data_IF_161128043209
#
_entry.id   IF_161128043209
#
_cell.length_a   1.000
_cell.length_b   1.000
_cell.length_c   1.000
_cell.angle_alpha   90.00
_cell.angle_beta   90.00
_cell.angle_gamma   90.00
#
_symmetry.space_group_name_H-M   'P 1'
#
loop_
_entity.id
_entity.type
_entity.pdbx_description
1 polymer ?
#
# COMPACT_ATOMS: atom_id res chain seq x y z
N UNK A 1 -29.92 -17.87 -4.99
CA UNK A 1 -29.22 -17.23 -4.02
C UNK A 1 -27.80 -17.45 -4.08
N UNK A 2 -26.59 -16.07 -4.35
CA UNK A 2 -25.36 -16.71 -4.69
C UNK A 2 -25.05 -16.88 -2.49
N UNK A 3 -24.75 -17.51 -2.08
CA UNK A 3 -23.72 -17.63 -0.93
C UNK A 3 -23.05 -16.27 -0.40
N UNK A 4 -22.97 -15.54 0.31
CA UNK A 4 -22.59 -14.14 0.90
C UNK A 4 -20.85 -14.35 0.85
N UNK A 5 -20.50 -13.52 -0.30
CA UNK A 5 -19.20 -13.48 -0.42
C UNK A 5 -18.45 -13.77 1.56
N UNK A 6 -17.09 -14.29 1.76
CA UNK A 6 -16.99 -14.75 2.67
C UNK A 6 -15.66 -13.46 2.80
N UNK A 7 -15.92 -12.18 3.39
CA UNK A 7 -15.08 -10.90 3.64
C UNK A 7 -13.29 -11.50 4.40
N UNK A 8 -12.32 -11.12 3.59
CA UNK A 8 -11.10 -11.40 3.85
C UNK A 8 -11.40 -10.46 5.71
N UNK A 9 -9.60 -10.58 5.74
CA UNK A 9 -9.65 -9.99 7.05
C UNK A 9 -7.89 -9.66 7.33
N UNK A 10 -7.55 -8.42 7.75
CA UNK A 10 -6.37 -7.88 7.64
C UNK A 10 -5.65 -8.55 9.29
N UNK A 11 -4.11 -8.94 9.28
CA UNK A 11 -3.65 -9.36 10.46
C UNK A 11 -4.49 -8.75 11.62
N UNK A 12 -4.72 -7.42 11.58
CA UNK A 12 -4.68 -6.64 13.24
C UNK A 12 -6.44 -6.86 13.17
N UNK A 13 -6.56 -7.35 12.22
CA UNK A 13 -8.65 -7.76 12.49
C UNK A 13 -9.27 -7.87 14.17
N UNK A 14 -8.05 -8.66 14.37
CA UNK A 14 -8.38 -8.58 16.37
C UNK A 14 -8.23 -7.68 16.92
N UNK A 15 -7.35 -7.16 16.49
CA UNK A 15 -7.06 -5.81 17.58
C UNK A 15 -8.14 -4.81 16.96
N UNK A 16 -8.49 -4.28 15.99
CA UNK A 16 -9.63 -3.86 16.27
C UNK A 16 -11.06 -4.21 16.61
N UNK A 17 -11.32 -5.23 16.51
CA UNK A 17 -12.25 -5.88 17.38
C UNK A 17 -12.15 -5.65 19.21
N UNK A 18 -11.05 -5.88 19.31
CA UNK A 18 -10.52 -5.92 20.78
C UNK A 18 -10.50 -4.29 21.36
N UNK A 19 -10.18 -3.51 20.61
CA UNK A 19 -10.79 -1.44 20.36
C UNK A 19 -12.09 -1.76 20.34
N UNK A 20 -13.15 -2.52 19.95
CA UNK A 20 -14.36 -2.13 19.85
C UNK A 20 -14.88 -1.31 18.85
N UNK A 21 -14.15 -1.20 17.54
CA UNK A 21 -14.22 -1.16 16.57
C UNK A 21 -15.60 -1.45 15.85
N UNK A 22 -16.33 -0.37 14.77
CA UNK A 22 -17.57 -0.92 14.51
C UNK A 22 -16.74 -1.52 12.51
N UNK A 23 -17.48 -2.79 12.55
CA UNK A 23 -16.55 -3.55 11.16
C UNK A 23 -17.67 -3.31 10.55
N UNK A 24 -17.21 -3.07 8.82
CA UNK A 24 -17.95 -3.45 7.74
C UNK A 24 -17.43 -4.17 6.89
N UNK A 25 -18.54 -4.41 5.81
CA UNK A 25 -17.55 -4.65 4.70
C UNK A 25 -17.59 -3.66 3.80
N UNK A 26 -16.08 -3.62 3.18
CA UNK A 26 -15.48 -2.35 2.65
C UNK A 26 -14.23 -3.15 1.39
N UNK A 27 -14.44 -3.13 0.36
CA UNK A 27 -13.44 -3.70 -0.82
C UNK A 27 -13.28 -5.19 -0.73
N UNK A 28 -14.32 -5.53 -0.51
CA UNK A 28 -13.82 -7.69 -0.12
C UNK A 28 -13.70 -8.20 1.48
N UNK A 29 -13.37 -7.11 2.24
CA UNK A 29 -12.76 -7.25 3.47
C UNK A 29 -13.55 -6.30 4.77
N UNK A 30 -13.00 -6.95 5.89
CA UNK A 30 -13.91 -6.58 7.05
C UNK A 30 -13.02 -5.75 7.58
N UNK A 31 -13.43 -4.39 7.32
CA UNK A 31 -12.90 -3.23 7.65
C UNK A 31 -13.14 -2.24 8.60
N UNK A 32 -12.67 -1.56 10.05
CA UNK A 32 -13.10 -0.73 10.69
C UNK A 32 -13.71 0.59 10.62
N UNK A 33 -15.00 0.76 10.27
CA UNK A 33 -15.35 2.37 10.02
C UNK A 33 -15.75 3.24 11.25
N UNK A 34 -15.33 2.65 12.46
CA UNK A 34 -15.34 3.86 13.31
C UNK A 34 -14.65 3.14 14.90
N UNK A 35 -14.03 3.46 15.87
CA UNK A 35 -14.10 2.85 17.07
C UNK A 35 -15.04 4.02 17.93
N UNK A 36 -15.47 3.28 19.50
CA UNK A 36 -16.23 4.25 20.50
C UNK A 36 -16.23 5.78 20.43
N UNK A 37 -14.75 6.49 19.99
CA UNK A 37 -15.11 7.60 20.38
C UNK A 37 -15.76 8.66 18.92
N UNK A 38 -16.30 7.73 17.80
CA UNK A 38 -17.01 8.21 16.53
C UNK A 38 -16.05 8.94 15.49
N UNK A 39 -16.55 8.82 15.04
CA UNK A 39 -15.99 9.35 13.67
C UNK A 39 -15.21 10.88 13.68
N UNK A 40 -16.30 11.58 13.60
CA UNK A 40 -16.16 12.91 13.62
C UNK A 40 -14.54 13.00 15.40
N UNK A 41 -14.80 12.61 16.37
CA UNK A 41 -13.95 12.65 17.50
C UNK A 41 -12.57 12.29 16.35
N UNK A 42 -12.34 10.97 15.98
CA UNK A 42 -11.05 10.70 15.28
C UNK A 42 -11.00 11.42 14.10
N UNK A 43 -11.66 11.76 13.30
CA UNK A 43 -11.29 12.61 12.18
C UNK A 43 -10.82 14.25 12.74
N UNK A 44 -11.04 14.56 14.07
CA UNK A 44 -10.36 15.91 14.30
C UNK A 44 -9.15 15.39 15.40
N UNK A 45 -8.74 14.44 15.87
CA UNK A 45 -7.76 13.83 16.44
C UNK A 45 -6.90 14.05 15.38
N UNK A 46 -6.87 13.23 14.22
CA UNK A 46 -5.76 13.03 13.03
C UNK A 46 -5.56 14.57 12.39
N UNK A 47 -6.61 15.18 12.63
CA UNK A 47 -6.27 16.95 12.03
C UNK A 47 -5.26 18.14 12.85
N UNK A 48 -5.51 17.75 14.12
CA UNK A 48 -4.90 18.58 15.51
C UNK A 48 -3.86 17.79 15.75
N UNK A 49 -3.77 16.37 15.42
CA UNK A 49 -2.55 15.32 16.37
C UNK A 49 -1.98 14.66 15.24
N UNK A 50 -2.46 12.91 15.66
CA UNK A 50 -1.97 12.08 15.09
C UNK A 50 -3.16 10.94 14.60
N UNK A 51 -3.45 10.27 13.44
CA UNK A 51 -4.03 8.54 13.52
C UNK A 51 -3.37 7.70 12.81
N UNK A 52 -3.51 6.39 13.33
CA UNK A 52 -3.48 5.40 12.89
C UNK A 52 -4.26 4.86 11.43
N UNK A 53 -3.82 4.20 10.95
CA UNK A 53 -5.09 3.07 10.02
C UNK A 53 -4.52 2.25 9.47
N UNK A 54 -5.15 0.72 9.54
CA UNK A 54 -4.74 -0.23 9.02
C UNK A 54 -5.15 0.03 7.04
N UNK A 55 -4.50 -0.37 6.56
CA UNK A 55 -4.72 -0.25 5.46
C UNK A 55 -3.78 -1.53 4.30
N UNK A 56 -3.80 -2.42 5.40
CA UNK A 56 -3.05 -3.77 4.80
C UNK A 56 -3.47 -5.26 3.82
N UNK A 57 -5.43 -3.73 3.80
CA UNK A 57 -6.07 -4.63 2.24
C UNK A 57 -5.77 -4.15 0.87
N UNK A 58 -4.66 -3.49 0.80
CA UNK A 58 -4.31 -2.72 -0.59
C UNK A 58 -3.34 -4.52 -0.71
N UNK A 59 -2.98 -3.98 -2.74
CA UNK A 59 -1.97 -5.14 -2.91
C UNK A 59 -0.67 -4.46 -3.17
N UNK A 60 0.09 -5.56 -2.95
CA UNK A 60 1.52 -5.16 -3.50
C UNK A 60 2.24 -6.12 -3.82
N UNK A 61 2.68 -5.79 -5.30
CA UNK A 61 3.54 -6.56 -6.18
C UNK A 61 4.65 -5.94 -6.58
N UNK A 62 5.71 -7.10 -6.68
CA UNK A 62 7.27 -7.05 -6.63
C UNK A 62 7.48 -7.64 -8.01
N UNK A 63 8.21 -6.47 -8.55
CA UNK A 63 8.83 -6.78 -9.75
C UNK A 63 10.74 -6.48 -9.68
N UNK A 64 11.12 -8.25 -9.98
CA UNK A 64 12.60 -8.32 -9.88
C UNK A 64 12.81 -8.58 -11.43
N UNK A 65 14.42 -8.85 -11.60
CA UNK A 65 15.16 -9.01 -12.82
C UNK A 65 15.68 -7.87 -13.31
N UNK A 66 16.53 -8.37 -14.68
CA UNK A 66 17.10 -7.34 -14.93
C UNK A 66 16.36 -6.39 -15.96
N UNK A 67 15.52 -6.56 -16.58
CA UNK A 67 14.26 -5.81 -17.35
C UNK A 67 13.15 -5.13 -16.65
N UNK A 68 13.53 -5.31 -14.97
CA UNK A 68 12.12 -4.58 -14.26
C UNK A 68 11.96 -2.88 -14.74
N UNK A 69 12.76 -2.28 -15.00
CA UNK A 69 11.99 -0.97 -15.22
C UNK A 69 11.91 -0.58 -16.52
N UNK A 70 12.47 -1.48 -17.46
CA UNK A 70 11.86 -1.56 -18.41
C UNK A 70 9.87 -1.93 -18.78
N UNK A 71 9.93 -2.82 -17.76
CA UNK A 71 8.64 -3.89 -18.06
C UNK A 71 7.79 -2.54 -16.81
N UNK A 72 7.74 -1.98 -16.27
CA UNK A 72 7.21 -1.65 -15.37
C UNK A 72 6.94 0.22 -15.88
N UNK A 73 7.71 0.67 -16.63
CA UNK A 73 7.50 1.45 -17.59
C UNK A 73 6.55 1.21 -18.66
N UNK A 74 6.66 0.09 -19.11
CA UNK A 74 5.36 -0.68 -19.92
C UNK A 74 3.97 -0.77 -19.20
N UNK A 75 4.12 -1.33 -18.12
CA UNK A 75 2.31 -1.21 -17.92
C UNK A 75 2.18 -0.34 -16.80
N UNK A 76 3.22 1.10 -16.63
CA UNK A 76 2.47 2.37 -15.60
C UNK A 76 2.67 3.33 -17.09
N UNK A 77 1.82 4.48 -16.37
CA UNK A 77 1.65 5.89 -17.46
C UNK A 77 3.16 6.81 -17.08
N UNK A 78 3.81 6.60 -15.51
CA UNK A 78 4.94 7.43 -15.35
C UNK A 78 6.11 6.54 -15.34
N UNK A 79 7.22 7.89 -15.65
CA UNK A 79 8.25 7.06 -16.47
C UNK A 79 9.29 6.81 -14.95
N UNK A 80 9.59 5.25 -14.44
CA UNK A 80 10.05 4.96 -13.51
C UNK A 80 11.47 4.76 -13.83
N UNK A 81 12.10 5.14 -14.89
CA UNK A 81 13.68 5.63 -14.99
C UNK A 81 14.13 6.64 -14.14
N UNK A 82 12.98 7.45 -13.91
CA UNK A 82 13.23 8.73 -13.31
C UNK A 82 13.66 8.39 -11.65
N UNK A 83 13.14 7.53 -11.40
CA UNK A 83 13.18 7.45 -9.84
C UNK A 83 14.55 7.09 -9.30
N UNK A 84 15.32 7.15 -8.75
CA UNK A 84 16.35 6.72 -7.76
C UNK A 84 15.89 5.83 -6.82
N UNK A 85 16.79 5.13 -6.18
CA UNK A 85 16.68 4.11 -5.25
C UNK A 85 16.09 4.98 -3.62
N UNK A 86 14.91 4.14 -3.30
CA UNK A 86 14.45 5.24 -2.12
C UNK A 86 13.33 6.11 -2.70
N UNK A 87 13.27 6.51 -3.93
CA UNK A 87 11.92 6.97 -4.59
C UNK A 87 10.60 6.15 -4.99
N UNK A 88 9.86 6.99 -4.60
CA UNK A 88 8.21 6.93 -4.77
C UNK A 88 7.72 7.68 -6.24
N UNK A 89 7.18 6.93 -6.50
CA UNK A 89 6.25 7.69 -8.04
C UNK A 89 4.88 7.46 -7.91
N UNK A 90 3.80 8.20 -8.03
CA UNK A 90 2.23 8.05 -8.38
C UNK A 90 2.06 7.91 -9.84
N UNK A 91 1.62 6.77 -10.37
CA UNK A 91 1.15 6.66 -11.83
C UNK A 91 -0.32 5.65 -11.69
N UNK A 92 -0.04 5.22 -12.80
CA UNK A 92 -1.72 4.30 -13.63
C UNK A 92 -1.07 2.77 -14.13
N UNK A 93 -2.43 2.36 -14.14
CA UNK A 93 -1.89 1.00 -14.88
C UNK A 93 -3.44 1.34 -15.53
N UNK A 94 -2.84 1.36 -17.29
CA UNK A 94 -4.36 1.52 -18.39
C UNK A 94 -4.63 0.54 -19.04
N UNK A 95 -5.45 0.23 -19.27
CA UNK A 95 -5.85 -0.68 -20.67
C UNK A 95 -5.04 -0.17 -21.76
N UNK A 96 -5.54 -1.01 -22.92
CA UNK A 96 -5.18 -0.87 -24.27
C UNK A 96 -5.63 0.07 -25.15
N UNK A 97 -6.84 0.59 -24.60
CA UNK A 97 -7.71 1.63 -24.91
C UNK A 97 -7.61 2.88 -24.15
N UNK A 98 -6.81 3.22 -23.03
CA UNK A 98 -6.32 3.82 -22.11
C UNK A 98 -7.17 4.37 -20.92
N UNK A 99 -8.01 3.31 -20.82
CA UNK A 99 -9.08 3.66 -19.10
C UNK A 99 -8.57 2.96 -18.55
N UNK A 100 -8.73 3.05 -17.20
CA UNK A 100 -8.15 3.00 -15.70
C UNK A 100 -8.06 1.32 -15.49
N UNK A 101 -7.23 0.59 -15.36
CA UNK A 101 -7.11 -0.25 -14.71
C UNK A 101 -7.74 -0.16 -12.78
N UNK A 102 -6.26 0.78 -12.21
CA UNK A 102 -5.90 1.26 -11.41
C UNK A 102 -5.13 2.42 -11.19
N UNK A 103 -5.41 3.43 -10.01
CA UNK A 103 -4.03 4.14 -9.68
C UNK A 103 -3.40 3.33 -8.79
N UNK A 104 -1.53 3.54 -8.46
CA UNK A 104 -0.48 3.06 -8.53
C UNK A 104 0.29 3.96 -7.68
N UNK A 105 1.11 3.28 -6.86
CA UNK A 105 2.65 3.79 -6.18
C UNK A 105 3.53 3.45 -6.82
N UNK A 106 4.68 3.31 -7.23
CA UNK A 106 5.66 2.32 -7.42
C UNK A 106 6.97 2.92 -6.37
N UNK A 107 7.74 2.14 -5.79
CA UNK A 107 8.61 2.45 -4.96
C UNK A 107 9.79 1.71 -5.40
N UNK A 108 11.03 2.50 -5.76
CA UNK A 108 12.15 1.92 -6.21
C UNK A 108 13.19 1.31 -5.29
N UNK A 109 13.43 0.15 -4.81
CA UNK A 109 14.66 -0.57 -3.99
C UNK A 109 15.93 -0.69 -5.01
N UNK A 110 16.76 -0.66 -4.49
CA UNK A 110 18.42 -0.78 -4.91
C UNK A 110 17.96 -2.46 -6.01
N UNK A 111 17.26 -3.26 -5.82
CA UNK A 111 17.13 -4.56 -6.38
C UNK A 111 15.82 -5.16 -7.03
N UNK A 112 14.95 -4.63 -6.40
CA UNK A 112 13.34 -4.52 -7.19
C UNK A 112 12.58 -3.26 -7.18
N UNK A 113 11.73 -3.34 -8.15
CA UNK A 113 10.34 -2.38 -8.12
C UNK A 113 8.96 -3.06 -6.79
N UNK A 114 8.23 -2.18 -6.53
CA UNK A 114 7.27 -2.70 -5.78
C UNK A 114 6.03 -1.87 -6.04
N UNK A 115 4.83 -2.47 -6.56
CA UNK A 115 3.99 -1.82 -6.81
C UNK A 115 2.72 -1.77 -6.23
N UNK A 116 2.01 -0.84 -5.44
CA UNK A 116 0.81 -0.72 -4.46
C UNK A 116 -0.02 -0.43 -5.15
N UNK A 117 -0.99 -0.80 -5.11
CA UNK A 117 -2.69 -0.82 -5.84
C UNK A 117 -3.86 -1.07 -4.79
N UNK A 118 -5.11 -0.37 -5.36
CA UNK A 118 -5.82 -0.25 -4.15
C UNK A 118 -7.12 -1.89 -4.30
N UNK A 119 -7.08 -2.19 -3.07
CA UNK A 119 -7.94 -3.24 -2.54
C UNK A 119 -9.15 -3.68 -3.46
N UNK A 120 -9.87 -2.97 -4.16
CA UNK A 120 -11.15 -3.50 -4.66
C UNK A 120 -10.64 -3.52 -5.81
N UNK A 121 -9.43 -3.41 -7.05
CA UNK A 121 -8.89 -4.08 -8.10
C UNK A 121 -7.33 -4.79 -7.63
N UNK A 122 -7.02 -5.30 -6.70
CA UNK A 122 -5.96 -6.09 -6.40
C UNK A 122 -5.96 -7.37 -7.48
N UNK A 123 -6.99 -8.18 -7.48
CA UNK A 123 -7.02 -8.95 -8.52
C UNK A 123 -7.00 -8.82 -10.04
N UNK A 124 -7.71 -7.50 -10.41
CA UNK A 124 -7.56 -7.13 -11.82
C UNK A 124 -6.06 -6.61 -12.10
N UNK A 125 -5.63 -6.23 -11.13
CA UNK A 125 -4.33 -5.60 -11.30
C UNK A 125 -3.34 -6.48 -11.36
N UNK A 126 -3.52 -7.31 -10.55
CA UNK A 126 -2.43 -8.08 -10.57
C UNK A 126 -2.02 -9.12 -12.06
N UNK A 127 -4.24 -9.97 -12.64
CA UNK A 127 -3.85 -10.33 -13.59
C UNK A 127 -3.63 -9.21 -15.01
N UNK A 128 -3.77 -8.06 -14.94
CA UNK A 128 -3.61 -7.34 -16.10
C UNK A 128 -2.02 -7.41 -16.18
N UNK A 129 -1.27 -6.93 -15.37
CA UNK A 129 0.56 -7.04 -15.10
C UNK A 129 1.11 -8.30 -15.38
N UNK A 130 0.22 -9.46 -14.68
CA UNK A 130 0.82 -10.61 -15.78
C UNK A 130 0.62 -10.80 -16.65
N UNK A 131 -0.27 -10.35 -17.08
CA UNK A 131 -0.45 -10.56 -18.95
C UNK A 131 0.13 -9.74 -19.56
N UNK A 132 0.65 -8.32 -19.04
CA UNK A 132 1.65 -7.78 -20.00
C UNK A 132 3.26 -8.05 -20.05
N UNK A 133 3.46 -9.54 -19.26
CA UNK A 133 4.63 -9.55 -18.88
C UNK A 133 5.06 -10.16 -20.08
N UNK A 134 4.58 -11.37 -21.13
CA UNK A 134 5.19 -11.89 -21.97
C UNK A 134 6.54 -12.37 -21.94
N UNK A 135 7.39 -12.10 -22.69
CA UNK A 135 8.62 -12.70 -23.06
C UNK A 135 9.86 -11.85 -22.19
N UNK A 136 9.41 -10.66 -21.40
CA UNK A 136 10.12 -9.79 -20.65
C UNK A 136 10.99 -10.63 -19.49
N UNK A 137 12.16 -10.76 -19.21
CA UNK A 137 12.74 -11.42 -18.11
C UNK A 137 12.25 -10.26 -16.87
N UNK A 138 11.59 -10.58 -16.21
CA UNK A 138 11.21 -10.68 -14.99
C UNK A 138 10.44 -11.17 -14.17
N UNK A 139 10.75 -11.27 -12.76
CA UNK A 139 9.98 -12.27 -11.34
C UNK A 139 8.92 -11.62 -11.01
N UNK A 140 7.58 -11.81 -11.17
CA UNK A 140 6.68 -10.94 -10.63
C UNK A 140 6.33 -11.84 -9.33
N UNK A 141 5.82 -11.37 -8.23
CA UNK A 141 5.47 -12.13 -6.97
C UNK A 141 4.30 -10.93 -6.07
N UNK A 142 3.01 -11.49 -5.82
CA UNK A 142 2.42 -11.38 -5.21
C UNK A 142 2.35 -11.13 -3.55
N UNK A 143 2.98 -10.03 -2.65
CA UNK A 143 3.50 -9.83 -1.44
C UNK A 143 2.32 -9.43 -0.82
N UNK A 144 1.52 -9.24 -0.93
CA UNK A 144 -0.10 -8.76 -0.24
C UNK A 144 -0.49 -9.25 1.26
N UNK A 145 -0.09 -10.82 0.95
CA UNK A 145 -0.34 -11.41 2.10
C UNK A 145 0.70 -11.58 3.01
N UNK A 146 2.02 -11.28 2.92
CA UNK A 146 3.23 -11.15 2.84
C UNK A 146 3.54 -10.06 4.40
N UNK A 147 2.84 -9.03 3.52
CA UNK A 147 2.91 -7.34 4.64
C UNK A 147 2.60 -7.41 5.14
N UNK A 148 2.09 -6.03 6.26
CA UNK A 148 1.19 -4.79 6.24
C UNK A 148 1.41 -3.90 6.39
N UNK A 149 0.60 -2.85 5.95
CA UNK A 149 0.57 -1.46 5.54
C UNK A 149 -0.07 -1.02 6.86
N UNK A 150 0.55 0.51 7.19
CA UNK A 150 -0.31 1.25 8.34
C UNK A 150 0.18 2.36 7.47
N UNK A 151 -0.31 3.24 7.36
CA UNK A 151 -1.32 4.56 7.36
C UNK A 151 -0.95 5.59 8.91
N UNK A 152 0.28 6.30 9.56
CA UNK A 152 0.33 6.74 10.34
C UNK A 152 0.30 8.54 9.77
N UNK A 153 -0.92 9.29 10.24
CA UNK A 153 -0.68 10.41 9.37
C UNK A 153 -1.06 11.73 10.50
N UNK A 154 -1.14 13.27 10.45
CA UNK A 154 -1.22 14.40 11.18
C UNK A 154 -0.25 15.15 11.34
N UNK A 155 -0.33 16.19 12.00
CA UNK A 155 0.82 16.95 12.26
C UNK A 155 1.66 16.74 13.04
N UNK A 156 1.56 15.35 14.26
CA UNK A 156 2.31 15.18 14.61
C UNK A 156 2.80 13.85 14.63
N UNK A 157 2.82 13.01 13.41
CA UNK A 157 2.50 11.86 12.83
C UNK A 157 4.03 11.31 13.06
N UNK A 158 5.00 12.33 12.43
CA UNK A 158 7.04 12.66 12.77
C UNK A 158 6.80 12.16 14.05
N UNK A 159 6.55 13.31 15.19
CA UNK A 159 6.96 13.39 16.51
C UNK A 159 6.61 12.36 17.03
N UNK A 160 5.55 11.38 17.06
CA UNK A 160 4.95 10.58 17.87
C UNK A 160 5.70 9.09 17.23
N UNK A 161 6.15 8.66 16.22
CA UNK A 161 6.45 7.54 15.45
C UNK A 161 8.19 7.63 15.26
N UNK A 162 8.57 8.85 15.81
CA UNK A 162 10.14 9.04 16.08
C UNK A 162 10.85 7.97 17.08
N UNK A 163 10.62 8.53 18.13
CA UNK A 163 10.90 7.47 19.31
C UNK A 163 10.76 5.59 19.12
N UNK A 164 9.71 5.34 18.17
CA UNK A 164 9.49 4.15 18.21
C UNK A 164 11.09 4.11 16.52
N UNK A 165 11.23 4.67 15.86
CA UNK A 165 12.01 3.92 14.79
C UNK A 165 13.58 4.15 14.50
N UNK A 166 13.98 3.49 14.43
CA UNK A 166 15.90 3.59 14.58
C UNK A 166 16.18 4.33 13.29
N UNK A 167 15.56 4.84 12.47
CA UNK A 167 16.27 5.79 11.73
C UNK A 167 15.62 7.18 11.47
N UNK A 168 15.98 8.24 11.25
CA UNK A 168 15.95 9.84 10.85
C UNK A 168 14.38 9.97 10.66
N UNK A 169 13.33 9.65 10.87
CA UNK A 169 12.24 10.17 9.61
C UNK A 169 11.99 11.25 9.20
N UNK A 170 12.35 12.38 9.60
CA UNK A 170 12.50 13.73 9.24
C UNK A 170 13.20 13.95 8.13
N UNK A 171 14.57 12.51 8.13
CA UNK A 171 15.50 13.36 6.53
C UNK A 171 14.92 12.16 5.38
N UNK A 172 13.57 11.59 6.04
CA UNK A 172 12.91 11.07 4.37
C UNK A 172 11.64 12.28 3.94
N UNK A 173 12.52 12.27 2.76
CA UNK A 173 11.82 13.42 1.68
C UNK A 173 10.59 12.97 1.25
N UNK A 174 9.60 14.04 0.66
CA UNK A 174 8.20 13.84 0.52
C UNK A 174 8.53 12.88 -1.00
N UNK A 175 7.64 11.42 -0.84
CA UNK A 175 7.59 11.16 -2.17
C UNK A 175 8.89 10.25 -2.22
N UNK A 176 9.55 9.86 -0.63
CA UNK A 176 10.89 8.75 -0.40
C UNK A 176 10.30 7.90 0.67
N UNK A 177 11.01 6.47 0.69
CA UNK A 177 11.05 5.65 1.54
C UNK A 177 12.47 5.32 1.88
N UNK A 178 12.58 4.87 3.23
CA UNK A 178 13.74 4.40 3.68
C UNK A 178 13.16 3.24 4.62
N UNK A 179 14.16 1.90 4.82
CA UNK A 179 14.54 1.07 5.02
C UNK A 179 14.92 0.81 6.79
N UNK A 180 14.17 0.40 7.68
CA UNK A 180 14.45 0.34 8.52
C UNK A 180 13.50 -0.65 9.97
N UNK A 181 14.42 -0.34 11.29
CA UNK A 181 13.36 -1.12 12.47
C UNK A 181 12.08 0.36 13.11
N UNK A 182 11.03 -0.06 13.29
CA UNK A 182 10.10 0.45 13.54
C UNK A 182 9.43 -0.17 15.01
N UNK A 183 9.52 0.31 16.02
CA UNK A 183 8.74 -1.00 17.15
C UNK A 183 9.34 -2.04 17.28
N UNK A 184 10.57 -2.13 16.58
CA UNK A 184 11.27 -3.44 16.49
C UNK A 184 10.73 -4.95 15.11
N UNK A 185 9.92 -3.98 14.77
CA UNK A 185 9.47 -4.81 13.32
C UNK A 185 9.95 -3.96 12.01
N UNK A 186 10.45 -5.03 10.87
CA UNK A 186 11.21 -4.11 10.07
C UNK A 186 10.22 -4.08 8.81
#
# INVERSE_FOLDING_TARGET
MTAPAVLQRTKLFQRHRALFAKMVPYAGWEMPVQYPAGILAEHHAVRSGAGIFDVSHMGEFEVTGPDRNAFVNRVTTNDVSRLEPGGVQYSALLTAQGTFVDDCTVYRFDDKLMIVVNASNTARAWEHIVEQKGGINVRLKDISSEVGLLAVQGPRAQELLQPLAALPLGEIEYYHFDVGKIAGAQ
#
